data_IF_132677862205
#
_entry.id   IF_132677862205
#
_cell.length_a   1.000
_cell.length_b   1.000
_cell.length_c   1.000
_cell.angle_alpha   90.00
_cell.angle_beta   90.00
_cell.angle_gamma   90.00
#
_symmetry.space_group_name_H-M   'P 1'
#
loop_
_entity.id
_entity.type
_entity.pdbx_description
1 polymer ?
#
# COMPACT_ATOMS: atom_id res chain seq x y z
N UNK A 1 2.98 28.99 18.65
CA UNK A 1 4.01 28.92 17.66
C UNK A 1 3.82 27.67 16.61
N UNK A 2 3.61 26.55 17.38
CA UNK A 2 3.66 25.17 16.95
C UNK A 2 2.35 25.06 16.24
N UNK A 3 1.26 25.69 15.94
CA UNK A 3 0.27 25.46 14.98
C UNK A 3 0.39 25.97 13.42
N UNK A 4 0.82 27.03 13.56
CA UNK A 4 1.25 28.21 12.13
C UNK A 4 2.06 26.95 11.46
N UNK A 5 3.75 26.23 12.23
CA UNK A 5 4.29 25.40 11.38
C UNK A 5 3.33 24.58 10.84
N UNK A 6 2.21 23.93 11.83
CA UNK A 6 1.49 22.84 11.12
C UNK A 6 0.72 22.88 9.97
N UNK A 7 0.49 24.17 9.83
CA UNK A 7 -0.62 24.70 8.76
C UNK A 7 0.14 25.14 7.48
N UNK A 8 1.45 25.53 7.47
CA UNK A 8 2.95 26.12 6.39
C UNK A 8 3.22 24.89 5.86
N UNK A 9 3.38 23.81 6.68
CA UNK A 9 3.75 22.41 6.01
C UNK A 9 3.21 21.43 5.49
N UNK A 10 1.33 21.81 5.73
CA UNK A 10 0.03 20.96 5.19
C UNK A 10 0.52 21.76 3.62
N UNK A 11 0.08 23.04 3.61
CA UNK A 11 -0.41 23.65 2.25
C UNK A 11 1.05 23.45 1.45
N UNK A 12 2.29 23.18 1.78
CA UNK A 12 3.61 22.67 1.07
C UNK A 12 3.30 21.56 0.64
N UNK A 13 3.07 20.74 1.49
CA UNK A 13 3.22 18.89 0.93
C UNK A 13 1.92 19.41 0.15
N UNK A 14 0.71 19.95 0.44
CA UNK A 14 -0.08 20.13 -0.95
C UNK A 14 0.50 20.71 -2.02
N UNK A 15 1.36 21.69 -2.41
CA UNK A 15 1.87 21.82 -3.42
C UNK A 15 2.43 20.82 -4.22
N UNK A 16 3.67 20.27 -3.34
CA UNK A 16 4.31 19.73 -3.87
C UNK A 16 3.51 18.55 -4.54
N UNK A 17 2.76 18.21 -3.95
CA UNK A 17 1.74 16.94 -4.55
C UNK A 17 1.13 16.92 -5.69
N UNK A 18 0.24 18.30 -5.67
CA UNK A 18 -0.20 19.13 -6.77
C UNK A 18 1.10 19.17 -8.20
N UNK A 19 2.30 19.56 -7.81
CA UNK A 19 3.19 19.85 -8.33
C UNK A 19 3.52 18.46 -9.46
N UNK A 20 3.56 17.55 -8.02
CA UNK A 20 4.10 15.66 -8.92
C UNK A 20 3.21 15.36 -9.45
N UNK A 21 1.48 15.22 -9.19
CA UNK A 21 0.45 15.13 -10.13
C UNK A 21 0.65 15.89 -11.80
N UNK A 22 1.11 17.38 -11.86
CA UNK A 22 1.19 17.66 -12.98
C UNK A 22 2.55 17.49 -13.88
N UNK A 23 3.49 16.80 -13.18
CA UNK A 23 4.63 16.74 -14.23
C UNK A 23 4.53 15.39 -14.32
N UNK A 24 3.44 14.45 -13.69
CA UNK A 24 3.21 12.76 -14.25
C UNK A 24 2.24 12.90 -15.31
N UNK A 25 1.34 13.93 -15.38
CA UNK A 25 0.55 14.03 -16.49
C UNK A 25 1.11 14.94 -17.83
N UNK A 26 1.71 15.51 -17.28
CA UNK A 26 2.97 15.97 -18.89
C UNK A 26 3.71 15.25 -19.26
N UNK A 27 4.62 14.55 -18.10
CA UNK A 27 5.47 12.90 -18.74
C UNK A 27 4.34 11.94 -19.69
N UNK A 28 3.02 12.40 -19.34
CA UNK A 28 1.91 11.26 -20.08
C UNK A 28 1.54 11.42 -21.05
N UNK A 29 1.64 13.18 -21.22
CA UNK A 29 1.12 13.59 -22.92
C UNK A 29 2.32 13.51 -23.62
N UNK A 30 3.44 13.95 -22.91
CA UNK A 30 4.73 13.65 -23.92
C UNK A 30 4.92 11.74 -24.16
N UNK A 31 4.41 10.63 -24.01
CA UNK A 31 4.49 9.59 -24.24
C UNK A 31 3.78 9.48 -25.15
N UNK A 32 1.84 10.22 -24.97
CA UNK A 32 1.45 10.50 -26.03
C UNK A 32 1.50 10.71 -27.20
N UNK A 33 2.45 11.66 -27.12
CA UNK A 33 2.88 12.83 -28.13
C UNK A 33 3.84 11.86 -29.47
N UNK A 34 4.84 11.37 -28.70
CA UNK A 34 5.82 10.28 -28.58
C UNK A 34 5.45 8.81 -30.06
N UNK A 35 4.42 8.70 -29.31
CA UNK A 35 3.39 7.27 -30.27
C UNK A 35 4.29 6.38 -29.46
N UNK A 36 5.18 6.17 -28.72
CA UNK A 36 5.51 5.08 -28.22
C UNK A 36 4.46 4.11 -27.68
N UNK A 37 3.60 4.14 -27.23
CA UNK A 37 3.17 3.40 -26.19
C UNK A 37 1.40 3.36 -27.06
N UNK A 38 0.73 2.37 -27.08
CA UNK A 38 -0.37 2.21 -26.78
C UNK A 38 -1.40 3.21 -26.00
N UNK A 39 -2.45 3.95 -26.83
CA UNK A 39 -3.43 5.01 -26.13
C UNK A 39 -4.21 3.91 -24.90
N UNK A 40 -4.48 2.77 -25.13
CA UNK A 40 -5.47 1.83 -23.69
C UNK A 40 -4.08 2.01 -22.50
N UNK A 41 -2.79 1.93 -23.20
CA UNK A 41 -2.07 1.90 -22.07
C UNK A 41 -1.86 2.91 -20.96
N UNK A 42 -1.85 4.13 -21.92
CA UNK A 42 -1.59 5.54 -21.18
C UNK A 42 -2.59 5.61 -20.56
N UNK A 43 -4.19 5.27 -20.87
CA UNK A 43 -5.45 5.71 -20.36
C UNK A 43 -5.11 4.67 -18.65
N UNK A 44 -4.74 4.21 -19.01
CA UNK A 44 -4.54 2.69 -17.52
C UNK A 44 -3.71 3.71 -16.56
N UNK A 45 -2.65 3.63 -16.91
CA UNK A 45 -1.21 4.74 -16.33
C UNK A 45 -1.96 6.00 -15.95
N UNK A 46 -2.59 6.67 -16.44
CA UNK A 46 -2.93 8.20 -16.21
C UNK A 46 -4.23 8.19 -14.64
N UNK A 47 -4.74 7.07 -15.44
CA UNK A 47 -6.39 7.01 -14.01
C UNK A 47 -5.39 5.81 -13.17
N UNK A 48 -4.68 4.93 -13.23
CA UNK A 48 -4.39 4.47 -11.76
C UNK A 48 -2.86 5.41 -11.19
N UNK A 49 -2.40 6.30 -12.03
CA UNK A 49 -1.02 7.11 -11.32
C UNK A 49 -2.40 8.17 -10.24
N UNK A 50 -3.55 9.15 -11.09
CA UNK A 50 -4.09 9.99 -10.54
C UNK A 50 -4.88 9.75 -9.18
N UNK A 51 -5.34 8.45 -9.29
CA UNK A 51 -6.17 7.56 -8.08
C UNK A 51 -4.97 7.38 -7.15
N UNK A 52 -4.00 6.81 -7.51
CA UNK A 52 -2.93 7.05 -5.99
C UNK A 52 -3.11 7.97 -5.63
N UNK A 53 -2.40 9.18 -6.44
CA UNK A 53 -1.89 10.43 -5.96
C UNK A 53 -3.07 11.07 -4.97
N UNK A 54 -4.17 11.00 -5.84
CA UNK A 54 -5.54 11.73 -4.89
C UNK A 54 -5.33 10.91 -3.25
N UNK A 55 -5.16 10.05 -3.83
CA UNK A 55 -5.43 8.73 -2.26
C UNK A 55 -4.28 9.68 -1.74
N UNK A 56 -3.40 9.32 -1.62
CA UNK A 56 -2.12 10.38 -0.78
C UNK A 56 -2.08 11.77 0.07
N UNK A 57 -3.04 12.35 -1.70
CA UNK A 57 -3.53 13.65 -1.01
C UNK A 57 -4.56 13.81 0.41
N UNK A 58 -5.25 12.56 0.45
CA UNK A 58 -6.25 12.42 1.01
C UNK A 58 -5.86 11.82 2.84
N UNK A 59 -4.63 11.23 2.70
CA UNK A 59 -3.95 10.53 4.04
C UNK A 59 -4.16 11.59 5.10
N UNK A 60 -3.78 12.93 5.07
CA UNK A 60 -4.26 13.69 6.17
C UNK A 60 -5.16 13.86 6.52
N UNK A 61 -6.62 13.75 5.72
CA UNK A 61 -7.54 14.24 5.82
C UNK A 61 -8.43 12.49 6.92
N UNK A 62 -7.56 11.54 6.58
CA UNK A 62 -8.15 10.33 6.70
C UNK A 62 -7.58 10.08 8.51
N UNK A 63 -6.12 10.93 8.38
CA UNK A 63 -5.80 10.75 9.86
C UNK A 63 -6.54 11.95 10.30
N UNK A 64 -7.04 12.47 10.32
CA UNK A 64 -7.96 14.03 11.30
C UNK A 64 -9.17 13.01 11.61
N UNK A 65 -9.84 12.07 10.34
CA UNK A 65 -10.93 11.64 10.89
C UNK A 65 -10.85 10.55 11.88
N UNK A 66 -9.57 10.02 11.73
CA UNK A 66 -9.28 8.49 12.13
C UNK A 66 -8.95 9.31 14.03
N UNK A 67 -8.07 10.29 13.93
CA UNK A 67 -7.35 10.70 15.51
C UNK A 67 -9.19 11.34 16.16
N UNK A 68 -10.09 11.60 15.68
CA UNK A 68 -11.43 11.68 16.33
C UNK A 68 -12.08 10.70 16.99
N UNK A 69 -11.46 9.69 16.15
CA UNK A 69 -12.39 8.23 16.94
C UNK A 69 -11.18 7.67 17.79
N UNK A 70 -11.22 7.81 18.69
CA UNK A 70 -10.14 8.17 19.97
C UNK A 70 -9.59 6.49 19.66
N UNK A 71 -7.93 6.60 20.40
CA UNK A 71 -7.38 5.74 20.38
C UNK A 71 -7.55 4.38 20.39
N UNK A 72 -8.75 4.24 21.50
CA UNK A 72 -8.96 2.58 21.99
C UNK A 72 -9.84 1.92 21.25
N UNK A 73 -10.35 2.73 20.45
CA UNK A 73 -10.86 1.70 18.74
C UNK A 73 -10.37 1.54 18.08
N UNK A 74 -9.03 1.88 17.64
CA UNK A 74 -7.81 1.20 16.85
C UNK A 74 -7.14 0.26 17.35
N UNK A 75 -6.57 0.37 18.97
CA UNK A 75 -6.21 -0.55 19.81
C UNK A 75 -6.74 -1.53 19.75
N UNK A 76 -8.30 -1.96 19.98
CA UNK A 76 -8.75 -2.70 19.91
C UNK A 76 -9.26 -3.47 18.54
N UNK A 77 -9.55 -2.79 17.52
CA UNK A 77 -9.68 -3.30 16.43
C UNK A 77 -8.39 -3.64 15.72
N UNK A 78 -6.95 -3.56 16.10
CA UNK A 78 -5.97 -4.17 16.17
C UNK A 78 -5.43 -5.59 16.47
N UNK A 79 -6.33 -5.92 17.61
CA UNK A 79 -6.59 -6.70 17.93
C UNK A 79 -4.67 -6.54 19.02
N UNK A 80 -3.88 -5.74 19.54
CA UNK A 80 -2.90 -5.95 19.73
C UNK A 80 -2.48 -6.14 21.07
N UNK A 81 -1.41 -7.71 20.78
CA UNK A 81 -1.33 -8.48 21.94
C UNK A 81 -1.03 -7.64 23.49
N UNK A 82 -1.30 -8.09 24.42
CA UNK A 82 -0.80 -7.28 25.22
C UNK A 82 0.50 -7.37 26.19
N UNK A 83 0.85 -7.00 26.69
CA UNK A 83 1.95 -6.51 26.64
C UNK A 83 3.09 -7.33 27.58
N UNK A 84 2.51 -8.96 27.57
CA UNK A 84 2.73 -9.92 28.19
C UNK A 84 2.53 -11.42 27.62
N UNK A 85 2.47 -10.93 26.28
CA UNK A 85 1.81 -12.04 25.78
C UNK A 85 3.31 -12.90 25.19
N UNK A 86 3.68 -14.22 25.75
CA UNK A 86 4.38 -15.04 24.92
C UNK A 86 4.29 -15.21 23.56
N UNK A 87 5.69 -14.82 22.83
CA UNK A 87 5.59 -15.28 21.38
C UNK A 87 4.59 -16.40 21.32
N UNK A 88 3.96 -16.92 20.33
CA UNK A 88 2.88 -17.94 20.63
C UNK A 88 3.02 -18.06 18.93
N UNK A 89 3.07 -19.80 18.34
CA UNK A 89 3.10 -20.10 17.10
C UNK A 89 2.04 -19.61 16.20
N UNK A 90 1.08 -19.80 16.94
CA UNK A 90 -0.50 -18.73 16.06
C UNK A 90 -0.19 -17.60 15.80
N UNK A 91 0.32 -16.32 16.67
CA UNK A 91 0.22 -15.17 16.38
C UNK A 91 1.44 -15.22 15.14
N UNK A 92 2.43 -15.97 15.38
CA UNK A 92 3.20 -15.82 14.03
C UNK A 92 3.00 -16.35 13.04
N UNK A 93 2.28 -17.47 12.49
CA UNK A 93 1.50 -18.04 11.21
C UNK A 93 0.26 -16.83 11.14
N UNK A 94 -0.75 -16.50 11.78
CA UNK A 94 -1.15 -14.96 11.43
C UNK A 94 -0.03 -13.77 10.83
N UNK A 95 0.09 -13.42 11.61
CA UNK A 95 1.30 -12.20 10.83
C UNK A 95 1.87 -12.86 9.68
N UNK A 96 2.46 -14.39 9.19
CA UNK A 96 3.10 -14.44 7.96
C UNK A 96 2.01 -14.77 7.37
N UNK A 97 0.88 -15.10 7.37
CA UNK A 97 -0.32 -15.33 6.87
C UNK A 97 -1.06 -14.12 6.43
N UNK A 98 -1.02 -13.33 6.96
CA UNK A 98 -1.78 -11.88 6.17
C UNK A 98 -0.49 -11.25 5.29
N UNK A 99 1.04 -11.33 5.27
CA UNK A 99 1.97 -10.66 4.85
C UNK A 99 1.91 -11.78 3.01
N UNK A 100 1.51 -12.69 3.69
CA UNK A 100 1.05 -13.80 2.24
C UNK A 100 -0.19 -13.53 1.55
N UNK A 101 -1.03 -13.28 2.39
CA UNK A 101 -1.97 -12.42 1.55
C UNK A 101 -2.05 -11.22 0.87
N UNK A 102 -1.44 -10.47 1.35
CA UNK A 102 -1.05 -8.97 1.24
C UNK A 102 -0.66 -9.45 -0.14
N UNK A 103 0.78 -10.07 -0.09
CA UNK A 103 1.61 -10.16 -1.53
C UNK A 103 0.94 -11.08 -2.28
N UNK A 104 0.06 -12.18 -2.22
CA UNK A 104 -0.91 -12.96 -2.96
C UNK A 104 -2.05 -12.40 -3.84
N UNK A 105 -2.15 -11.15 -3.05
CA UNK A 105 -3.07 -10.33 -3.73
C UNK A 105 -2.36 -9.14 -4.70
N UNK A 106 -1.10 -9.04 -4.54
CA UNK A 106 -0.20 -7.77 -5.43
C UNK A 106 0.20 -9.00 -6.36
N UNK A 107 0.20 -10.27 -6.59
CA UNK A 107 0.36 -11.05 -7.44
C UNK A 107 -0.95 -11.32 -8.35
N UNK A 108 -1.79 -11.67 -7.55
CA UNK A 108 -3.50 -11.29 -8.22
C UNK A 108 -3.82 -9.83 -9.30
N UNK A 109 -2.98 -8.76 -8.59
CA UNK A 109 -2.96 -7.57 -9.36
C UNK A 109 -2.58 -7.91 -10.59
N UNK A 110 -1.07 -8.62 -10.93
CA UNK A 110 -0.40 -8.81 -12.28
C UNK A 110 -1.19 -10.16 -12.90
N UNK A 111 -2.01 -10.57 -12.53
CA UNK A 111 -2.95 -11.40 -13.12
C UNK A 111 -3.75 -10.85 -13.96
N UNK A 112 -4.89 -10.21 -12.50
CA UNK A 112 -5.78 -8.97 -13.40
C UNK A 112 -5.44 -8.53 -14.69
N UNK A 113 -4.29 -7.69 -14.41
CA UNK A 113 -3.53 -6.87 -15.32
C UNK A 113 -3.15 -7.46 -16.62
N UNK A 114 -2.98 -8.31 -16.73
CA UNK A 114 -2.76 -9.55 -17.54
C UNK A 114 -3.97 -9.66 -18.80
N UNK A 115 -4.41 -10.41 -17.94
CA UNK A 115 -6.24 -11.56 -18.45
C UNK A 115 -7.29 -10.46 -18.38
N UNK A 116 -7.56 -9.38 -17.61
CA UNK A 116 -9.00 -9.12 -17.52
C UNK A 116 -8.96 -7.38 -18.14
N UNK A 117 -7.79 -6.69 -18.84
CA UNK A 117 -7.37 -5.80 -19.06
C UNK A 117 -7.41 -6.16 -20.87
N UNK A 118 -7.76 -7.00 -21.67
CA UNK A 118 -8.26 -6.85 -22.84
C UNK A 118 -9.93 -7.25 -22.95
N UNK A 119 -10.46 -7.95 -21.20
CA UNK A 119 -12.04 -8.16 -21.25
C UNK A 119 -12.93 -6.70 -21.02
N UNK A 120 -12.25 -5.98 -20.65
CA UNK A 120 -13.01 -4.88 -19.14
C UNK A 120 -12.94 -3.21 -19.73
N UNK A 121 -11.88 -3.46 -20.44
CA UNK A 121 -10.92 -2.12 -20.80
C UNK A 121 -10.22 -1.61 -20.01
N UNK A 122 -9.54 -0.47 -20.45
CA UNK A 122 -7.89 0.02 -19.67
C UNK A 122 -8.45 0.83 -18.26
N UNK A 123 -9.75 1.47 -18.08
CA UNK A 123 -9.98 1.87 -17.57
C UNK A 123 -10.86 1.39 -16.05
N UNK A 124 -11.67 0.24 -16.73
CA UNK A 124 -12.04 -0.27 -15.25
C UNK A 124 -10.81 -1.04 -14.71
N UNK A 125 -10.16 -1.66 -15.47
CA UNK A 125 -9.32 -2.82 -15.13
C UNK A 125 -7.95 -1.53 -14.01
N UNK A 126 -8.09 -0.33 -14.55
CA UNK A 126 -7.24 0.75 -13.68
C UNK A 126 -7.89 0.88 -11.70
N UNK A 127 -9.12 0.47 -12.46
CA UNK A 127 -10.06 1.31 -10.97
C UNK A 127 -9.84 -0.13 -10.12
N UNK A 128 -10.28 -1.28 -11.02
CA UNK A 128 -10.28 -2.55 -10.04
C UNK A 128 -8.67 -2.64 -9.47
N UNK A 129 -7.55 -2.70 -10.49
CA UNK A 129 -5.99 -2.45 -9.91
C UNK A 129 -6.04 -1.68 -8.80
N UNK A 130 -6.88 -0.47 -8.58
CA UNK A 130 -6.31 0.69 -7.69
C UNK A 130 -7.05 0.08 -6.36
N UNK A 131 -8.11 -0.74 -6.13
CA UNK A 131 -9.23 -1.28 -5.11
C UNK A 131 -8.02 -2.37 -4.85
N UNK A 132 -7.58 -3.26 -5.39
CA UNK A 132 -7.17 -4.33 -4.63
C UNK A 132 -5.54 -3.73 -4.36
N UNK A 133 -5.15 -2.91 -4.84
CA UNK A 133 -3.82 -1.94 -4.61
C UNK A 133 -4.53 -1.43 -3.01
N UNK A 134 -5.33 -0.90 -2.77
CA UNK A 134 -5.97 -0.77 -1.34
C UNK A 134 -6.25 -1.42 -0.28
N UNK A 135 -6.47 -2.51 -0.98
CA UNK A 135 -6.49 -3.52 0.46
C UNK A 135 -5.64 -4.37 0.44
N UNK A 136 -4.65 -4.51 -0.27
CA UNK A 136 -3.37 -5.26 -0.03
C UNK A 136 -2.36 -4.55 0.82
N UNK A 137 -2.51 -3.31 0.12
CA UNK A 137 -1.48 -2.19 1.49
C UNK A 137 -1.74 -2.09 2.27
N UNK A 138 -3.30 -1.81 2.80
CA UNK A 138 -3.85 -2.38 4.41
C UNK A 138 -3.88 -3.09 4.90
N UNK A 139 -3.60 -4.91 4.31
CA UNK A 139 -3.31 -5.90 4.68
C UNK A 139 -1.63 -5.90 5.63
N UNK A 140 -1.19 -5.61 4.50
CA UNK A 140 0.39 -5.47 4.60
C UNK A 140 0.69 -4.51 5.54
N UNK A 141 0.41 -3.11 5.43
CA UNK A 141 0.53 -1.92 6.28
C UNK A 141 0.46 -2.68 8.27
N UNK A 142 -1.28 -2.97 8.27
CA UNK A 142 -1.48 -3.48 9.54
C UNK A 142 -0.83 -4.91 9.93
N UNK A 143 -0.47 -5.72 9.05
CA UNK A 143 -0.20 -6.84 9.72
C UNK A 143 1.87 -6.50 9.66
N UNK A 144 2.39 -5.80 9.19
CA UNK A 144 4.20 -4.79 9.52
C UNK A 144 3.54 -4.26 10.98
N UNK A 145 2.66 -3.47 11.11
CA UNK A 145 2.74 -2.77 12.69
C UNK A 145 2.35 -3.71 13.82
N UNK A 146 1.71 -4.78 13.46
CA UNK A 146 1.25 -5.50 14.81
C UNK A 146 2.78 -6.56 14.89
N UNK A 147 3.45 -6.65 13.58
CA UNK A 147 4.92 -7.35 14.05
C UNK A 147 6.21 -6.93 14.35
N UNK A 148 5.90 -5.07 13.88
CA UNK A 148 7.06 -4.01 14.94
C UNK A 148 6.46 -4.24 16.12
N UNK A 149 5.49 -4.04 16.44
CA UNK A 149 5.20 -3.76 17.81
C UNK A 149 5.37 -5.07 18.68
N UNK A 150 5.47 -5.97 18.50
CA UNK A 150 5.70 -7.22 18.78
C UNK A 150 6.51 -7.75 19.25
N UNK A 151 7.25 -8.20 17.72
CA UNK A 151 8.82 -8.15 18.26
C UNK A 151 10.05 -6.99 18.37
N UNK A 152 9.71 -5.73 18.51
CA UNK A 152 10.72 -5.00 19.04
C UNK A 152 10.70 -5.43 20.67
N UNK A 153 10.17 -6.03 20.95
CA UNK A 153 10.51 -6.61 22.34
C UNK A 153 11.58 -7.48 22.60
N UNK A 154 11.66 -8.32 21.50
CA UNK A 154 12.08 -9.25 21.87
C UNK A 154 13.54 -8.87 21.77
N UNK A 155 14.52 -9.97 21.51
CA UNK A 155 16.10 -10.05 21.13
C UNK A 155 16.10 -9.29 19.82
N UNK A 156 17.27 -8.34 19.48
CA UNK A 156 17.60 -8.28 18.02
C UNK A 156 18.04 -9.53 17.04
N UNK A 157 18.18 -10.29 17.20
CA UNK A 157 18.54 -11.64 16.57
C UNK A 157 17.05 -12.42 16.38
N UNK A 158 15.70 -12.55 17.04
CA UNK A 158 14.70 -13.01 17.00
C UNK A 158 14.08 -11.81 15.63
N UNK A 159 14.21 -10.49 16.39
CA UNK A 159 13.58 -9.73 15.15
C UNK A 159 13.90 -9.81 13.82
N UNK A 160 15.35 -10.39 13.49
CA UNK A 160 16.04 -10.21 12.39
C UNK A 160 15.59 -11.03 11.93
N UNK A 161 15.86 -12.71 12.18
CA UNK A 161 15.10 -13.61 11.70
C UNK A 161 14.20 -13.98 11.22
N UNK A 162 12.99 -13.16 11.69
CA UNK A 162 11.85 -13.42 11.44
C UNK A 162 10.81 -12.38 10.06
N UNK A 163 11.77 -10.98 10.48
CA UNK A 163 11.78 -10.15 9.13
C UNK A 163 12.52 -10.60 7.95
N UNK A 164 13.02 -11.49 7.80
CA UNK A 164 14.45 -12.29 6.88
C UNK A 164 13.15 -13.77 6.48
N UNK A 165 12.28 -14.35 7.44
CA UNK A 165 11.21 -15.00 6.79
C UNK A 165 10.09 -14.48 6.45
N UNK A 166 9.75 -13.34 6.77
CA UNK A 166 8.98 -12.35 6.17
C UNK A 166 9.40 -12.26 5.22
N UNK A 167 10.32 -11.32 4.74
CA UNK A 167 10.88 -10.88 3.50
C UNK A 167 10.99 -11.89 2.26
N UNK A 168 11.12 -13.06 2.76
CA UNK A 168 11.37 -14.26 2.14
C UNK A 168 10.05 -14.56 1.55
N UNK A 169 8.95 -14.78 2.24
CA UNK A 169 7.63 -15.19 2.07
C UNK A 169 7.46 -13.75 0.80
N UNK A 170 6.76 -12.75 1.27
CA UNK A 170 6.71 -12.11 0.01
C UNK A 170 7.74 -12.07 -1.03
N UNK A 171 8.63 -11.95 -1.38
CA UNK A 171 9.52 -12.25 -2.57
C UNK A 171 9.21 -13.30 -3.18
N UNK A 172 8.72 -14.59 -2.61
CA UNK A 172 8.57 -15.89 -2.99
C UNK A 172 7.24 -15.56 -4.07
N UNK A 173 5.93 -15.27 -3.17
CA UNK A 173 5.29 -14.58 -3.58
C UNK A 173 4.84 -13.64 -5.12
N UNK A 174 5.94 -12.45 -5.01
CA UNK A 174 6.01 -11.65 -5.67
C UNK A 174 6.71 -12.25 -7.38
N UNK A 175 7.73 -13.36 -6.50
CA UNK A 175 8.40 -14.15 -7.93
C UNK A 175 7.24 -14.85 -8.69
N UNK A 176 6.86 -15.61 -8.02
CA UNK A 176 5.23 -15.97 -8.15
C UNK A 176 4.19 -15.29 -9.29
N UNK A 177 4.12 -14.09 -8.97
CA UNK A 177 3.53 -13.26 -9.62
C UNK A 177 4.21 -11.99 -10.57
N UNK A 178 5.57 -12.33 -11.30
CA UNK A 178 6.29 -12.03 -11.94
C UNK A 178 6.45 -13.22 -13.09
N UNK A 179 6.03 -14.48 -12.59
CA UNK A 179 5.68 -15.52 -13.59
C UNK A 179 4.63 -15.86 -14.27
N UNK A 180 3.63 -15.69 -13.24
CA UNK A 180 2.27 -15.86 -13.69
C UNK A 180 1.89 -14.61 -14.52
N UNK A 181 1.93 -13.16 -13.53
CA UNK A 181 1.77 -12.35 -15.03
C UNK A 181 2.67 -11.87 -16.47
#
# INVERSE_FOLDING_TARGET
MKIAFGKIATVALGIILGALVLFFDCLLYLQYQSKQVSTSSLVFQAILMNLTLIFVVCIPYFQKKMDANREASLMSFLQMPNREDSLTFPALTTFLGEQALGAFLGTSLMYVIKNVYPQIGAALTAILTFVLLMISLTIIVFSLVRFVMYFTKHSMWVYMFMALVSLSLSLSFFYLGVQFG
#
